data_IF_955962102927
#
_entry.id   IF_955962102927
#
_cell.length_a   1.000
_cell.length_b   1.000
_cell.length_c   1.000
_cell.angle_alpha   90.00
_cell.angle_beta   90.00
_cell.angle_gamma   90.00
#
_symmetry.space_group_name_H-M   'P 1'
#
loop_
_entity.id
_entity.type
_entity.pdbx_description
1 polymer ?
#
# COMPACT_ATOMS: atom_id res chain seq x y z
N UNK A 1 -66.56 -48.82 -48.09
CA UNK A 1 -67.66 -48.86 -47.55
C UNK A 1 -67.50 -47.40 -46.46
N UNK A 2 -68.30 -46.35 -46.35
CA UNK A 2 -69.11 -46.04 -45.82
C UNK A 2 -69.03 -45.93 -44.46
N UNK A 3 -69.06 -44.06 -44.10
CA UNK A 3 -70.28 -43.59 -43.00
C UNK A 3 -69.42 -42.59 -42.75
N UNK A 4 -69.82 -41.09 -42.49
CA UNK A 4 -69.92 -40.10 -41.69
C UNK A 4 -70.33 -40.18 -40.17
N UNK A 5 -70.27 -39.91 -39.42
CA UNK A 5 -70.79 -38.51 -37.63
C UNK A 5 -69.60 -39.17 -37.47
N UNK A 6 -69.76 -37.83 -36.42
CA UNK A 6 -70.74 -36.62 -36.05
C UNK A 6 -69.88 -35.79 -35.06
N UNK A 7 -70.34 -34.21 -34.78
CA UNK A 7 -69.86 -33.58 -34.00
C UNK A 7 -70.25 -33.88 -32.41
N UNK A 8 -69.36 -33.33 -31.63
CA UNK A 8 -69.89 -32.56 -30.12
C UNK A 8 -68.87 -31.78 -29.77
N UNK A 9 -69.16 -30.83 -29.56
CA UNK A 9 -68.31 -29.79 -28.74
C UNK A 9 -67.92 -30.06 -27.60
N UNK A 10 -66.65 -29.92 -27.37
CA UNK A 10 -66.31 -29.89 -25.66
C UNK A 10 -65.39 -28.27 -25.44
N UNK A 11 -65.83 -27.61 -24.67
CA UNK A 11 -65.32 -26.40 -24.39
C UNK A 11 -64.18 -27.05 -23.66
N UNK A 12 -62.72 -27.25 -23.80
CA UNK A 12 -61.43 -26.86 -23.07
C UNK A 12 -60.90 -25.65 -22.68
N UNK A 13 -60.89 -25.57 -21.38
CA UNK A 13 -60.25 -23.95 -20.87
C UNK A 13 -59.24 -24.61 -21.23
N UNK A 14 -58.15 -23.30 -21.84
CA UNK A 14 -56.85 -23.21 -21.83
C UNK A 14 -56.51 -22.67 -20.54
N UNK A 15 -55.91 -23.63 -19.49
CA UNK A 15 -55.11 -23.20 -18.22
C UNK A 15 -54.00 -22.40 -18.95
N UNK A 16 -53.82 -21.54 -19.02
CA UNK A 16 -52.53 -20.31 -19.58
C UNK A 16 -51.76 -20.58 -18.09
N UNK A 17 -50.94 -21.73 -17.66
CA UNK A 17 -49.98 -21.32 -16.89
C UNK A 17 -48.95 -20.19 -16.91
N UNK A 18 -49.36 -19.45 -16.84
CA UNK A 18 -48.15 -18.23 -16.32
C UNK A 18 -47.23 -18.61 -15.81
N UNK A 19 -46.00 -18.90 -16.62
CA UNK A 19 -44.72 -19.01 -15.91
C UNK A 19 -44.18 -17.82 -15.37
N UNK A 20 -44.71 -17.52 -13.99
CA UNK A 20 -43.86 -16.55 -13.41
C UNK A 20 -42.34 -17.16 -13.26
N UNK A 21 -41.38 -16.20 -13.99
CA UNK A 21 -40.02 -15.75 -14.17
C UNK A 21 -40.02 -15.15 -12.64
N UNK A 22 -40.05 -15.82 -11.25
CA UNK A 22 -39.40 -15.24 -10.76
C UNK A 22 -37.93 -14.69 -10.59
N UNK A 23 -37.69 -13.64 -11.46
CA UNK A 23 -36.46 -12.74 -11.03
C UNK A 23 -36.31 -12.65 -9.51
N UNK A 24 -35.18 -13.29 -9.16
CA UNK A 24 -34.81 -13.11 -7.74
C UNK A 24 -33.87 -12.55 -7.78
N UNK A 25 -34.28 -11.14 -7.40
CA UNK A 25 -33.68 -10.41 -7.32
C UNK A 25 -33.41 -10.31 -5.93
N UNK A 26 -32.55 -10.72 -5.06
CA UNK A 26 -32.47 -10.45 -3.45
C UNK A 26 -32.06 -11.70 -3.00
N UNK A 27 -30.46 -11.59 -3.46
CA UNK A 27 -29.66 -12.81 -2.72
C UNK A 27 -28.33 -11.65 -2.26
N UNK A 28 -28.59 -11.48 -1.59
CA UNK A 28 -27.43 -10.53 -0.57
C UNK A 28 -26.95 -12.02 0.41
N UNK A 29 -25.84 -11.66 0.17
CA UNK A 29 -24.70 -12.69 0.79
C UNK A 29 -25.29 -12.81 2.49
N UNK A 30 -25.81 -13.50 2.75
CA UNK A 30 -26.33 -13.54 3.90
C UNK A 30 -25.41 -14.35 4.87
N UNK A 31 -24.47 -14.00 5.70
CA UNK A 31 -23.44 -15.01 6.48
C UNK A 31 -22.24 -13.96 7.14
N UNK A 32 -21.29 -14.25 7.89
CA UNK A 32 -20.42 -13.43 8.19
C UNK A 32 -19.54 -14.51 7.35
N UNK A 33 -17.84 -13.81 7.55
CA UNK A 33 -16.41 -14.40 7.31
C UNK A 33 -15.40 -13.83 8.02
N UNK A 34 -14.16 -14.30 7.77
CA UNK A 34 -13.40 -13.26 7.96
C UNK A 34 -12.78 -12.36 7.51
N UNK A 35 -12.10 -11.27 7.86
CA UNK A 35 -11.70 -10.30 6.75
C UNK A 35 -10.16 -10.31 7.60
N UNK A 36 -8.71 -10.54 6.81
CA UNK A 36 -7.91 -10.42 7.21
C UNK A 36 -6.92 -9.17 6.73
N UNK A 37 -6.31 -7.57 6.95
CA UNK A 37 -5.40 -6.74 6.47
C UNK A 37 -4.23 -7.15 7.00
N UNK A 38 -2.88 -7.49 6.43
CA UNK A 38 -1.68 -8.16 6.11
C UNK A 38 -0.90 -6.64 5.56
N UNK A 39 0.55 -6.37 5.97
CA UNK A 39 0.99 -5.56 5.72
C UNK A 39 2.81 -6.50 5.22
N UNK A 40 3.11 -5.72 4.48
CA UNK A 40 4.68 -6.38 3.67
C UNK A 40 5.76 -5.13 2.89
N UNK A 41 6.73 -5.60 3.07
CA UNK A 41 7.27 -4.84 2.18
C UNK A 41 7.19 -5.59 0.61
N UNK A 42 7.26 -5.25 -0.06
CA UNK A 42 7.87 -6.06 -2.25
C UNK A 42 9.15 -6.40 -2.18
N UNK A 43 9.25 -6.59 -2.47
CA UNK A 43 11.15 -7.78 -3.08
C UNK A 43 11.88 -7.21 -2.86
N UNK A 44 11.75 -5.62 -3.59
CA UNK A 44 13.10 -4.57 -3.52
C UNK A 44 13.39 -3.91 -1.59
N UNK A 45 12.27 -4.34 -1.24
CA UNK A 45 12.64 -3.80 0.87
C UNK A 45 13.51 -5.25 1.07
N UNK A 46 12.67 -6.32 0.88
CA UNK A 46 12.87 -7.73 1.27
C UNK A 46 14.24 -8.26 0.98
N UNK A 47 14.77 -8.19 -0.55
CA UNK A 47 15.57 -8.77 -0.88
C UNK A 47 16.71 -7.76 -1.58
N UNK A 48 16.18 -6.42 -1.80
CA UNK A 48 16.89 -5.35 -2.29
C UNK A 48 16.62 -4.89 -3.57
N UNK A 49 16.86 -4.07 -4.19
CA UNK A 49 16.60 -3.22 -5.34
C UNK A 49 17.86 -3.53 -5.94
N UNK A 50 17.77 -4.01 -7.43
CA UNK A 50 18.96 -4.14 -8.33
C UNK A 50 19.27 -3.52 -9.35
N UNK A 51 20.52 -3.65 -9.35
CA UNK A 51 21.12 -2.54 -10.85
C UNK A 51 20.42 -2.37 -11.90
N UNK A 52 19.56 -3.26 -12.18
CA UNK A 52 18.58 -3.32 -13.65
C UNK A 52 17.34 -2.12 -13.21
N UNK A 53 17.26 -2.19 -12.08
CA UNK A 53 16.29 -1.13 -12.02
C UNK A 53 16.43 0.44 -11.80
N UNK A 54 17.63 0.52 -11.42
CA UNK A 54 18.05 1.48 -11.58
C UNK A 54 18.60 2.46 -12.54
N UNK A 55 18.13 3.67 -13.71
CA UNK A 55 18.90 4.12 -14.77
C UNK A 55 20.44 4.33 -14.36
N UNK A 56 20.99 4.73 -13.66
CA UNK A 56 22.36 4.64 -12.84
C UNK A 56 23.03 3.60 -12.28
N UNK A 57 22.43 2.18 -12.35
CA UNK A 57 23.33 1.37 -12.26
C UNK A 57 23.52 0.70 -10.77
N UNK A 58 23.01 1.94 -9.78
CA UNK A 58 23.06 1.45 -8.16
C UNK A 58 22.14 0.28 -8.07
N UNK A 59 22.72 -0.49 -7.03
CA UNK A 59 21.74 -1.32 -6.30
C UNK A 59 21.45 -1.07 -4.52
N UNK A 60 20.40 -0.98 -4.19
CA UNK A 60 20.21 -1.31 -2.78
C UNK A 60 19.75 -2.20 -1.80
N UNK A 61 20.54 -2.33 -0.33
CA UNK A 61 20.04 -3.66 0.31
C UNK A 61 19.80 -3.22 1.32
N UNK A 62 18.87 -2.81 1.99
CA UNK A 62 17.92 -2.52 3.34
C UNK A 62 18.06 -3.83 4.80
N UNK A 63 19.26 -2.85 5.45
CA UNK A 63 18.98 -3.64 6.72
C UNK A 63 18.20 -2.89 7.64
N UNK A 64 17.20 -2.02 7.73
CA UNK A 64 15.85 -1.70 8.13
C UNK A 64 15.07 -1.08 7.18
N UNK A 65 13.73 -1.43 7.91
CA UNK A 65 12.90 -0.64 6.74
C UNK A 65 11.15 -0.11 7.67
N UNK A 66 11.52 0.28 8.70
CA UNK A 66 9.78 0.34 10.28
C UNK A 66 9.58 1.50 9.20
N UNK A 67 8.01 1.09 9.06
CA UNK A 67 7.13 2.19 8.89
C UNK A 67 5.96 2.16 10.48
N UNK A 68 5.29 2.93 10.58
CA UNK A 68 4.22 3.01 11.75
C UNK A 68 3.01 2.95 10.68
N UNK A 69 2.05 1.75 11.11
CA UNK A 69 0.69 1.96 10.32
C UNK A 69 -0.09 1.63 11.40
N UNK A 70 -1.04 2.34 11.36
CA UNK A 70 -2.50 2.21 11.81
C UNK A 70 -3.63 3.14 11.37
N UNK A 71 -5.09 3.99 12.19
CA UNK A 71 -6.53 4.14 11.68
C UNK A 71 -6.49 3.18 10.42
N UNK A 72 -6.45 1.49 10.56
CA UNK A 72 -7.13 1.11 9.27
C UNK A 72 -8.55 0.59 9.98
N UNK A 73 -9.46 0.88 8.00
CA UNK A 73 -10.79 0.78 8.17
C UNK A 73 -10.84 0.05 6.95
N UNK A 74 -11.99 -0.89 7.05
CA UNK A 74 -12.64 -1.80 5.85
C UNK A 74 -14.06 -1.52 5.40
N UNK A 75 -14.81 -1.04 4.64
CA UNK A 75 -16.02 -0.88 4.25
C UNK A 75 -16.44 -1.98 2.90
N UNK A 76 -17.35 -2.11 2.94
CA UNK A 76 -18.10 -2.31 1.39
C UNK A 76 -19.07 -1.05 1.04
N UNK A 77 -18.25 -0.52 0.10
CA UNK A 77 -18.39 0.48 -0.71
C UNK A 77 -18.49 1.82 -0.05
N UNK A 78 -19.37 2.79 0.06
CA UNK A 78 -19.70 4.01 0.76
C UNK A 78 -20.43 3.73 2.18
N UNK A 79 -20.30 2.47 2.66
CA UNK A 79 -20.98 2.18 4.01
C UNK A 79 -19.98 2.76 5.16
N UNK A 80 -20.48 2.77 6.88
CA UNK A 80 -19.74 2.53 7.71
C UNK A 80 -18.72 1.50 7.71
N UNK A 81 -17.35 1.28 8.21
CA UNK A 81 -16.72 0.69 7.90
C UNK A 81 -16.97 -0.76 8.87
N UNK A 82 -16.79 -2.01 8.59
CA UNK A 82 -16.68 -3.14 8.96
C UNK A 82 -16.42 -3.64 10.22
N UNK A 83 -14.81 -3.16 9.65
CA UNK A 83 -13.29 -3.65 10.62
C UNK A 83 -12.90 -1.99 11.02
N UNK A 84 -12.66 -1.96 11.78
CA UNK A 84 -12.06 -0.98 12.16
C UNK A 84 -10.59 -1.37 13.19
N UNK A 85 -9.52 -0.90 13.33
CA UNK A 85 -8.19 -0.91 13.69
C UNK A 85 -7.22 0.53 13.78
N UNK A 86 -7.86 1.11 14.79
CA UNK A 86 -7.15 2.77 15.23
C UNK A 86 -5.82 2.04 15.70
N UNK A 87 -5.16 1.29 16.76
CA UNK A 87 -4.08 1.75 16.77
C UNK A 87 -2.55 1.69 15.80
N UNK A 88 -1.82 2.68 16.27
CA UNK A 88 -0.70 2.86 15.32
C UNK A 88 0.40 1.63 15.76
N UNK A 89 0.98 0.82 15.09
CA UNK A 89 2.00 -0.35 15.15
C UNK A 89 3.35 -0.08 14.34
N UNK A 90 4.73 -0.19 15.03
CA UNK A 90 5.97 -0.36 14.18
C UNK A 90 6.10 -1.52 13.36
N UNK A 91 6.02 -1.42 12.03
CA UNK A 91 6.40 -2.89 11.74
C UNK A 91 7.74 -2.64 10.60
N UNK A 92 8.44 -4.04 10.74
CA UNK A 92 9.77 -4.10 10.16
C UNK A 92 9.82 -4.76 9.04
N UNK A 93 9.79 -4.30 7.97
CA UNK A 93 9.33 -4.91 6.46
C UNK A 93 10.48 -5.40 5.89
N UNK A 94 12.09 -5.55 6.24
CA UNK A 94 12.83 -6.38 5.53
C UNK A 94 12.53 -7.71 6.51
N UNK A 95 11.79 -8.11 7.49
CA UNK A 95 11.35 -9.77 7.38
C UNK A 95 10.59 -9.82 5.91
N UNK A 96 10.61 -10.98 5.69
CA UNK A 96 9.99 -11.83 4.23
C UNK A 96 8.48 -12.40 4.88
N UNK A 97 7.87 -11.66 3.81
CA UNK A 97 6.48 -11.96 3.50
C UNK A 97 5.37 -11.48 4.34
N UNK A 98 4.26 -10.94 3.94
CA UNK A 98 3.08 -10.73 4.85
C UNK A 98 2.53 -11.21 6.24
N UNK A 99 2.30 -10.05 7.10
CA UNK A 99 2.57 -9.77 8.26
C UNK A 99 1.24 -9.41 9.11
N UNK A 100 0.19 -10.28 9.43
CA UNK A 100 -1.13 -10.00 9.50
C UNK A 100 -1.25 -8.57 10.76
N UNK A 101 -1.71 -7.80 10.16
CA UNK A 101 -1.93 -6.26 11.70
C UNK A 101 -3.57 -6.03 12.33
N UNK A 102 -4.32 -6.91 11.54
CA UNK A 102 -5.39 -6.60 12.01
C UNK A 102 -6.63 -7.85 11.49
N UNK A 103 -7.42 -8.01 12.09
CA UNK A 103 -8.27 -9.44 11.81
C UNK A 103 -9.71 -9.20 12.30
N UNK A 104 -11.32 -8.96 11.60
CA UNK A 104 -12.64 -8.85 12.32
C UNK A 104 -12.75 -10.22 11.09
N UNK A 105 -14.05 -10.61 12.60
CA UNK A 105 -15.37 -10.72 12.11
C UNK A 105 -16.23 -9.79 11.03
N UNK A 106 -16.87 -10.05 9.94
CA UNK A 106 -17.57 -9.21 9.20
C UNK A 106 -18.43 -9.53 8.70
N UNK A 107 -19.48 -8.98 7.84
CA UNK A 107 -20.45 -9.49 7.25
C UNK A 107 -19.86 -9.99 5.77
N UNK A 108 -20.80 -10.77 5.03
CA UNK A 108 -20.41 -11.25 3.76
C UNK A 108 -20.56 -9.38 2.71
N UNK A 109 -19.61 -9.42 1.52
CA UNK A 109 -19.36 -9.06 0.65
C UNK A 109 -18.17 -8.54 -0.07
N UNK A 110 -18.28 -7.89 -0.95
CA UNK A 110 -16.79 -6.81 -1.37
C UNK A 110 -16.43 -5.41 -0.40
N UNK A 111 -15.05 -6.25 0.19
CA UNK A 111 -14.21 -5.13 0.60
C UNK A 111 -13.45 -4.16 -0.19
N UNK A 112 -14.00 -3.40 -0.81
CA UNK A 112 -13.79 -2.38 -1.59
C UNK A 112 -13.50 -1.26 -1.49
N UNK A 113 -13.75 -0.11 0.01
CA UNK A 113 -13.35 0.93 0.22
C UNK A 113 -12.51 0.39 1.88
N UNK A 114 -10.89 0.77 1.49
CA UNK A 114 -10.06 0.44 2.88
C UNK A 114 -9.28 1.67 2.53
N UNK A 115 -9.13 2.28 4.17
CA UNK A 115 -7.64 3.25 4.37
C UNK A 115 -7.22 2.70 5.79
N UNK A 116 -5.89 3.55 5.68
CA UNK A 116 -5.23 3.27 6.61
C UNK A 116 -4.41 4.30 6.55
N UNK A 117 -3.27 4.70 8.05
CA UNK A 117 -2.35 5.74 7.99
C UNK A 117 -1.05 5.43 7.91
N UNK A 118 0.02 5.68 7.91
CA UNK A 118 1.03 5.72 7.95
C UNK A 118 1.71 7.42 8.99
N UNK A 119 1.49 7.63 9.72
CA UNK A 119 2.25 8.37 10.97
C UNK A 119 3.17 8.38 11.87
N UNK A 120 3.71 9.59 11.91
CA UNK A 120 4.55 9.70 13.54
C UNK A 120 4.46 9.20 14.65
N UNK A 121 5.20 7.92 14.69
CA UNK A 121 5.31 7.08 16.24
C UNK A 121 5.19 8.23 17.64
N UNK A 122 3.82 7.93 18.38
CA UNK A 122 3.94 9.17 19.45
C UNK A 122 4.10 7.20 20.63
N UNK A 123 4.07 8.21 21.74
CA UNK A 123 3.89 7.52 23.34
C UNK A 123 2.99 6.45 23.13
N UNK A 124 1.56 6.62 22.40
CA UNK A 124 0.75 5.29 22.00
C UNK A 124 1.21 4.60 21.39
N UNK A 125 1.98 4.65 20.51
CA UNK A 125 2.17 3.23 19.25
C UNK A 125 2.79 2.40 19.91
N UNK A 126 1.98 1.33 19.40
CA UNK A 126 2.76 -0.13 19.91
C UNK A 126 3.90 -0.66 19.46
N UNK A 127 4.50 -1.91 19.44
CA UNK A 127 5.15 -2.46 18.89
C UNK A 127 4.33 -3.33 18.07
N UNK A 128 4.59 -3.64 16.35
CA UNK A 128 4.09 -4.85 15.22
C UNK A 128 4.68 -6.09 15.82
N UNK A 129 5.66 -6.14 14.44
CA UNK A 129 6.48 -7.07 14.55
C UNK A 129 8.24 -6.85 14.60
N UNK A 130 8.34 -5.14 14.83
CA UNK A 130 9.73 -4.48 14.60
C UNK A 130 10.25 -4.90 15.98
N UNK A 131 11.54 -4.62 16.83
CA UNK A 131 11.67 -5.37 17.66
C UNK A 131 11.53 -3.42 18.62
N UNK A 132 12.25 -3.43 20.27
CA UNK A 132 12.13 -2.80 21.20
C UNK A 132 12.53 -1.60 21.14
N UNK A 133 13.84 -1.71 20.34
CA UNK A 133 15.00 -0.97 20.14
C UNK A 133 13.76 -0.58 18.88
N UNK A 134 13.40 -0.64 17.94
CA UNK A 134 13.35 -0.18 16.70
C UNK A 134 12.15 0.98 17.20
N UNK A 135 10.83 0.67 17.98
CA UNK A 135 9.81 1.20 18.88
C UNK A 135 10.84 2.14 19.44
N UNK A 136 11.34 2.25 20.38
CA UNK A 136 12.12 2.88 20.99
C UNK A 136 12.53 4.31 19.74
N UNK A 137 13.38 3.87 19.05
CA UNK A 137 13.78 4.67 17.93
C UNK A 137 13.17 5.35 17.32
N UNK A 138 12.10 4.65 16.81
CA UNK A 138 10.75 5.53 16.08
C UNK A 138 9.92 6.35 16.73
N UNK A 139 9.88 6.09 18.22
CA UNK A 139 9.32 7.08 19.36
C UNK A 139 10.38 8.34 19.64
N UNK A 140 11.05 8.12 19.90
CA UNK A 140 11.96 8.86 20.44
C UNK A 140 12.41 10.22 19.48
N UNK A 141 12.50 9.89 18.41
CA UNK A 141 12.50 10.78 17.04
C UNK A 141 11.37 11.51 16.14
N UNK A 142 10.15 10.80 16.73
CA UNK A 142 8.59 11.10 15.70
C UNK A 142 8.66 10.61 14.82
N UNK A 143 9.39 9.00 14.06
CA UNK A 143 9.31 8.91 12.94
C UNK A 143 7.98 8.15 12.12
N UNK A 144 7.64 8.44 11.35
CA UNK A 144 6.66 7.52 10.57
C UNK A 144 7.54 6.24 9.93
N UNK A 145 8.44 6.74 8.42
CA UNK A 145 8.98 5.91 7.96
C UNK A 145 10.39 6.36 8.68
N UNK A 146 11.49 4.81 9.28
CA UNK A 146 13.01 4.79 9.16
C UNK A 146 13.56 4.01 8.25
N UNK A 147 14.46 4.30 7.28
CA UNK A 147 15.35 3.06 6.69
C UNK A 147 16.56 3.55 6.92
N UNK A 148 17.34 2.19 6.78
CA UNK A 148 18.65 2.20 7.12
C UNK A 148 19.13 1.03 6.11
N UNK A 149 20.40 1.35 5.58
CA UNK A 149 20.84 0.43 4.54
C UNK A 149 22.03 0.66 3.55
N UNK A 150 22.54 0.15 2.25
CA UNK A 150 23.68 0.52 1.37
C UNK A 150 23.27 0.26 0.56
N UNK A 151 24.02 1.65 -0.37
CA UNK A 151 23.74 1.65 -2.02
C UNK A 151 25.19 1.30 -2.95
N UNK A 152 25.61 0.56 -3.56
CA UNK A 152 26.50 -0.26 -4.67
C UNK A 152 26.49 0.16 -5.88
N UNK A 153 27.32 0.30 -6.40
CA UNK A 153 27.36 0.61 -7.84
C UNK A 153 28.94 0.23 -8.39
N UNK A 154 28.96 -1.01 -9.35
CA UNK A 154 30.42 -1.57 -10.10
C UNK A 154 31.40 -0.77 -10.11
N UNK A 155 32.34 -0.87 -8.93
CA UNK A 155 33.59 -0.09 -9.56
C UNK A 155 33.91 1.39 -8.85
N UNK A 156 32.03 1.80 -8.12
CA UNK A 156 32.41 2.92 -7.07
C UNK A 156 32.62 2.06 -5.45
N UNK A 157 32.37 3.00 -5.18
CA UNK A 157 32.42 3.11 -3.32
C UNK A 157 31.17 3.05 -2.69
N UNK A 158 31.05 2.02 -1.83
CA UNK A 158 29.53 1.73 -1.43
C UNK A 158 29.39 2.76 -0.48
N UNK A 159 27.95 3.69 -0.62
CA UNK A 159 27.25 4.76 0.09
C UNK A 159 26.13 4.09 1.23
N UNK A 160 26.66 4.52 2.90
CA UNK A 160 25.43 4.03 3.74
C UNK A 160 24.40 5.33 3.71
N UNK A 161 23.58 5.10 4.25
CA UNK A 161 22.50 5.97 4.84
C UNK A 161 21.40 5.05 6.21
N UNK A 162 21.09 6.09 6.80
CA UNK A 162 20.33 6.39 8.29
C UNK A 162 19.37 7.32 7.90
N UNK A 163 18.03 7.09 7.37
CA UNK A 163 17.01 8.13 7.15
C UNK A 163 15.96 8.30 8.08
N UNK A 164 15.09 8.81 8.67
CA UNK A 164 14.14 8.93 9.49
C UNK A 164 12.86 10.37 8.61
N UNK A 165 12.03 9.94 9.05
CA UNK A 165 10.97 11.10 8.32
C UNK A 165 9.42 11.02 9.26
N UNK A 166 9.10 11.78 8.97
CA UNK A 166 7.91 12.17 9.85
C UNK A 166 6.89 13.04 9.57
N UNK A 167 6.62 11.84 8.33
CA UNK A 167 5.21 12.56 7.31
C UNK A 167 4.17 11.99 7.46
N UNK A 168 3.03 12.26 7.98
CA UNK A 168 2.01 12.06 8.13
C UNK A 168 0.75 11.89 6.81
N UNK A 169 0.63 10.60 6.48
CA UNK A 169 0.11 10.30 5.07
C UNK A 169 -1.35 9.37 5.48
N UNK A 170 -2.36 9.60 4.73
CA UNK A 170 -3.59 9.00 5.17
C UNK A 170 -3.83 8.54 3.60
N UNK A 171 -3.92 6.97 3.86
CA UNK A 171 -4.30 6.23 2.38
C UNK A 171 -5.66 6.10 2.35
N UNK A 172 -6.49 6.50 1.42
CA UNK A 172 -7.63 6.34 1.45
C UNK A 172 -8.70 5.69 0.18
N UNK A 173 -9.63 5.68 0.21
CA UNK A 173 -10.62 5.31 -1.45
C UNK A 173 -9.87 4.28 -1.46
N UNK A 174 -9.12 3.28 -0.77
CA UNK A 174 -7.92 2.30 -1.37
C UNK A 174 -8.75 1.03 -2.23
N UNK A 175 -8.62 0.78 -3.25
CA UNK A 175 -9.42 0.06 -4.09
C UNK A 175 -8.94 -1.56 -4.00
N UNK A 176 -9.34 -2.09 -2.54
CA UNK A 176 -8.88 -3.97 -2.23
C UNK A 176 -9.78 -4.73 -2.82
N UNK A 177 -9.30 -5.82 -3.32
CA UNK A 177 -10.56 -7.26 -3.86
C UNK A 177 -10.82 -8.02 -2.92
N UNK A 178 -10.84 -7.74 -1.77
CA UNK A 178 -11.21 -8.70 -0.96
C UNK A 178 -13.01 -8.88 -0.88
N UNK A 179 -13.02 -10.45 -1.12
CA UNK A 179 -14.93 -10.89 -1.26
C UNK A 179 -14.73 -11.57 -0.11
N UNK A 180 -15.62 -11.44 0.67
CA UNK A 180 -15.92 -12.42 1.79
C UNK A 180 -17.26 -13.16 1.40
N UNK A 181 -17.54 -14.52 1.90
CA UNK A 181 -18.67 -15.06 1.51
C UNK A 181 -18.90 -15.68 3.16
N UNK A 182 -19.98 -16.24 3.19
CA UNK A 182 -20.24 -16.87 4.78
C UNK A 182 -19.01 -18.19 4.60
N UNK A 183 -18.76 -17.86 6.35
CA UNK A 183 -17.13 -18.80 6.61
C UNK A 183 -16.22 -19.12 5.74
N UNK A 184 -15.99 -18.05 4.88
CA UNK A 184 -14.47 -18.10 4.06
C UNK A 184 -14.23 -17.01 4.91
N UNK A 185 -12.57 -16.65 4.84
CA UNK A 185 -11.66 -15.57 4.96
C UNK A 185 -11.27 -15.12 3.66
N UNK A 186 -10.94 -13.75 3.88
CA UNK A 186 -10.48 -12.83 2.86
C UNK A 186 -9.43 -12.22 3.23
N UNK A 187 -8.48 -11.70 2.66
CA UNK A 187 -7.16 -10.58 2.93
C UNK A 187 -7.23 -9.62 2.02
N UNK A 188 -6.90 -8.85 2.63
CA UNK A 188 -5.94 -7.17 2.39
C UNK A 188 -5.11 -7.15 2.52
N UNK A 189 -4.20 -6.74 1.46
CA UNK A 189 -2.47 -6.36 1.61
C UNK A 189 -2.07 -5.15 1.35
N UNK A 190 -1.55 -4.53 2.37
CA UNK A 190 -0.73 -3.03 2.36
C UNK A 190 0.58 -3.65 1.66
N UNK A 191 0.21 -2.85 0.67
CA UNK A 191 1.97 -3.17 0.40
C UNK A 191 3.13 -1.81 0.28
N UNK A 192 4.17 -1.97 0.94
CA UNK A 192 5.06 -0.76 0.61
C UNK A 192 6.13 -1.20 0.04
N UNK A 193 6.26 -0.10 -0.86
CA UNK A 193 6.74 0.02 -2.09
C UNK A 193 8.37 1.05 -2.06
N UNK A 194 9.67 0.26 -1.95
CA UNK A 194 10.69 0.97 -1.32
C UNK A 194 11.91 1.71 -2.62
N UNK A 195 11.64 1.42 -3.80
CA UNK A 195 11.81 2.13 -5.04
C UNK A 195 11.52 3.55 -5.20
N UNK A 196 9.79 3.60 -4.45
CA UNK A 196 9.56 5.18 -4.51
C UNK A 196 10.26 5.92 -3.79
N UNK A 197 11.42 5.62 -3.01
CA UNK A 197 12.35 6.76 -2.23
C UNK A 197 13.22 6.89 -2.94
N UNK A 198 13.31 6.82 -4.21
CA UNK A 198 14.77 7.07 -5.13
C UNK A 198 14.02 7.29 -6.65
N UNK A 199 12.56 7.89 -6.86
CA UNK A 199 12.18 8.05 -8.33
C UNK A 199 12.90 9.79 -8.09
N UNK A 200 13.08 9.70 -9.62
CA UNK A 200 14.01 10.95 -9.72
C UNK A 200 12.92 12.24 -10.70
N UNK A 201 11.47 12.30 -10.40
CA UNK A 201 9.96 12.96 -10.49
C UNK A 201 9.28 13.07 -9.68
N UNK A 202 8.46 14.08 -8.83
CA UNK A 202 7.43 13.76 -7.86
C UNK A 202 5.94 13.71 -8.72
N UNK A 203 5.56 13.93 -9.80
CA UNK A 203 4.69 14.08 -10.41
C UNK A 203 4.83 13.00 -12.10
N UNK A 204 6.00 12.61 -12.66
CA UNK A 204 5.94 11.82 -13.78
C UNK A 204 5.23 10.88 -13.31
N UNK A 205 4.43 9.93 -14.40
CA UNK A 205 3.43 8.45 -14.00
C UNK A 205 4.87 7.44 -14.21
N UNK A 206 5.86 7.75 -14.81
CA UNK A 206 6.67 6.74 -14.76
C UNK A 206 8.54 7.71 -14.50
N UNK A 207 8.20 7.79 -13.11
CA UNK A 207 9.46 8.27 -12.78
C UNK A 207 11.07 7.20 -13.22
N UNK A 208 11.98 7.55 -13.20
CA UNK A 208 13.30 6.15 -13.44
C UNK A 208 13.45 6.78 -11.85
N UNK A 209 13.96 5.66 -11.35
CA UNK A 209 14.61 4.88 -10.21
C UNK A 209 16.14 5.05 -10.57
N UNK A 210 16.74 6.53 -9.33
CA UNK A 210 18.28 6.75 -9.85
C UNK A 210 18.52 7.19 -8.29
N UNK A 211 20.06 7.11 -7.95
CA UNK A 211 20.64 7.45 -6.83
C UNK A 211 22.24 8.10 -7.26
N UNK A 212 22.37 8.44 -8.22
CA UNK A 212 23.62 9.19 -8.61
C UNK A 212 23.68 10.86 -7.75
N UNK A 213 22.47 10.96 -7.72
CA UNK A 213 22.31 12.67 -7.21
C UNK A 213 22.20 12.84 -5.82
N UNK A 214 21.51 11.52 -5.17
CA UNK A 214 21.94 11.02 -3.67
C UNK A 214 23.51 10.61 -3.44
N UNK A 215 24.22 10.02 -4.04
CA UNK A 215 25.31 9.60 -3.17
C UNK A 215 26.33 10.74 -4.09
N UNK A 216 25.97 11.73 -4.70
CA UNK A 216 26.48 13.01 -5.17
C UNK A 216 26.60 13.90 -3.92
N UNK A 217 24.95 14.05 -3.21
CA UNK A 217 24.92 14.73 -2.39
C UNK A 217 26.01 14.67 -0.36
N UNK A 218 26.76 13.71 -1.00
CA UNK A 218 28.14 13.10 0.51
C UNK A 218 29.26 14.28 -0.20
N UNK A 219 29.00 15.18 0.74
CA UNK A 219 29.40 16.24 0.56
C UNK A 219 31.38 16.26 1.42
N UNK A 220 31.48 15.19 2.20
CA UNK A 220 32.36 15.20 2.84
C UNK A 220 33.02 14.16 2.57
N UNK A 221 32.70 13.19 2.06
CA UNK A 221 33.38 11.98 1.33
C UNK A 221 33.14 11.19 1.99
N UNK A 222 32.55 10.73 3.41
CA UNK A 222 33.13 9.84 3.73
C UNK A 222 32.18 8.59 4.14
N UNK A 223 31.39 8.50 3.05
CA UNK A 223 30.53 7.31 3.01
C UNK A 223 29.10 7.10 3.37
N UNK A 224 28.84 8.27 4.05
CA UNK A 224 27.77 8.60 5.02
C UNK A 224 26.49 9.23 4.43
N UNK A 225 25.34 9.30 3.62
CA UNK A 225 24.63 10.14 3.49
C UNK A 225 23.41 10.69 4.05
N UNK A 226 23.88 11.81 4.75
CA UNK A 226 23.42 12.47 5.81
C UNK A 226 21.96 13.18 5.52
N UNK A 227 21.12 13.38 6.37
CA UNK A 227 19.91 13.93 6.07
C UNK A 227 20.35 16.04 6.30
N UNK A 228 21.70 15.97 7.03
CA UNK A 228 22.17 17.67 6.87
C UNK A 228 23.08 17.77 4.98
N UNK A 229 23.29 16.65 4.84
CA UNK A 229 23.63 16.73 3.43
C UNK A 229 22.84 17.09 1.82
N UNK A 230 21.80 15.70 2.18
CA UNK A 230 20.72 16.06 1.39
C UNK A 230 19.76 17.07 1.38
N UNK A 231 19.76 18.23 2.80
CA UNK A 231 19.20 19.62 2.66
C UNK A 231 19.93 19.88 2.44
N UNK A 232 21.09 19.97 2.15
CA UNK A 232 22.09 20.91 1.23
C UNK A 232 22.09 20.94 0.02
N UNK A 233 21.93 19.91 -0.54
CA UNK A 233 21.64 19.77 -2.05
C UNK A 233 20.62 20.47 -2.69
N UNK A 234 21.05 21.45 -3.38
CA UNK A 234 19.84 22.21 -4.18
C UNK A 234 19.41 21.10 -5.28
N UNK A 235 18.18 20.79 -5.84
CA UNK A 235 17.38 20.09 -6.78
C UNK A 235 17.31 21.40 -7.79
N UNK A 236 16.63 22.50 -8.10
CA UNK A 236 16.28 23.29 -8.84
C UNK A 236 16.69 23.36 -10.10
N UNK A 237 17.93 23.19 -10.37
CA UNK A 237 18.83 23.21 -11.73
C UNK A 237 18.43 21.73 -12.26
N UNK A 238 18.31 20.85 -11.40
CA UNK A 238 18.45 18.94 -12.15
C UNK A 238 16.90 18.87 -13.12
N UNK A 239 17.55 18.46 -14.44
CA UNK A 239 16.75 18.39 -15.37
C UNK A 239 15.09 17.32 -14.89
N UNK A 240 15.85 16.17 -14.48
CA UNK A 240 14.54 15.18 -13.62
C UNK A 240 13.94 15.55 -12.71
N UNK A 241 14.46 16.25 -11.50
CA UNK A 241 13.76 16.44 -10.36
C UNK A 241 12.68 17.45 -10.35
N UNK A 242 12.32 17.06 -11.03
CA UNK A 242 10.65 18.09 -11.33
C UNK A 242 9.83 17.69 -9.81
N UNK A 243 9.74 18.95 -9.43
CA UNK A 243 8.67 19.16 -7.89
C UNK A 243 7.68 19.92 -8.11
N UNK A 244 6.93 20.58 -9.70
CA UNK A 244 5.73 21.36 -9.99
C UNK A 244 5.87 22.54 -9.10
N UNK A 245 4.48 22.78 -8.04
CA UNK A 245 4.19 23.95 -7.46
C UNK A 245 4.43 23.68 -5.49
N UNK A 246 5.23 22.19 -5.40
CA UNK A 246 5.30 22.24 -4.24
C UNK A 246 6.55 23.06 -3.88
N UNK A 247 7.37 23.94 -4.05
CA UNK A 247 8.64 24.96 -3.06
C UNK A 247 9.36 23.89 -2.48
N UNK A 248 9.56 22.81 -3.05
CA UNK A 248 10.61 22.18 -2.60
C UNK A 248 12.05 21.96 -3.74
N UNK A 249 13.07 22.29 -2.84
CA UNK A 249 14.28 22.96 -3.39
C UNK A 249 15.38 22.13 -3.23
N UNK A 250 15.26 20.75 -2.27
CA UNK A 250 16.95 20.30 -1.80
C UNK A 250 16.20 18.83 -2.13
N UNK A 251 16.79 17.94 -1.77
CA UNK A 251 16.95 16.34 -1.73
C UNK A 251 16.29 15.87 -0.91
N UNK A 252 16.62 16.45 0.39
CA UNK A 252 15.85 15.80 2.02
C UNK A 252 14.29 16.04 1.53
N UNK A 253 13.91 17.34 1.14
CA UNK A 253 12.43 17.44 1.60
C UNK A 253 11.77 16.74 0.24
N UNK A 254 12.09 16.36 -1.29
CA UNK A 254 12.28 15.78 -2.26
C UNK A 254 11.75 14.00 -1.80
N UNK A 255 12.83 13.37 -1.21
CA UNK A 255 12.78 12.14 -0.76
C UNK A 255 11.63 12.09 0.61
N UNK A 256 11.59 13.08 1.46
CA UNK A 256 10.23 13.30 2.19
C UNK A 256 9.15 12.98 1.86
N UNK A 257 8.88 13.87 0.73
CA UNK A 257 7.68 14.10 -0.04
C UNK A 257 7.19 12.57 -0.73
N UNK A 258 8.47 11.87 -1.66
CA UNK A 258 8.17 10.36 -1.67
C UNK A 258 7.76 9.75 -0.90
N UNK A 259 7.88 10.20 0.73
CA UNK A 259 7.41 8.72 1.32
C UNK A 259 5.80 8.84 1.82
N UNK A 260 5.07 9.85 1.03
CA UNK A 260 3.58 9.85 1.03
C UNK A 260 2.98 8.92 0.19
N UNK A 261 3.75 8.14 -0.75
CA UNK A 261 3.97 7.54 -2.13
C UNK A 261 3.90 5.87 -2.06
N UNK A 262 4.83 5.40 -0.81
CA UNK A 262 5.25 4.23 -0.26
C UNK A 262 3.91 3.50 -0.57
N UNK A 263 2.66 3.77 0.02
CA UNK A 263 1.60 2.76 0.41
C UNK A 263 0.51 2.30 -0.69
N UNK A 264 0.25 1.04 -1.25
CA UNK A 264 -0.06 0.72 -2.19
C UNK A 264 -1.26 -0.22 -1.28
N UNK A 265 -2.13 -0.60 -2.40
CA UNK A 265 -3.01 -1.90 -1.59
C UNK A 265 -3.20 -3.23 -2.59
N UNK A 266 -3.18 -4.39 -2.12
CA UNK A 266 -2.78 -5.27 -2.87
C UNK A 266 -2.47 -5.85 -4.12
N UNK A 267 -0.93 -5.10 -3.46
CA UNK A 267 0.25 -5.26 -4.39
C UNK A 267 0.05 -3.96 -5.00
N UNK A 268 -0.04 -3.30 -6.17
CA UNK A 268 0.04 -2.36 -7.03
C UNK A 268 -1.49 -1.28 -7.10
N UNK A 269 -2.30 -2.03 -6.45
CA UNK A 269 -3.93 -1.33 -6.26
C UNK A 269 -3.09 0.09 -5.72
N UNK A 270 -4.38 0.96 -6.28
CA UNK A 270 -4.85 2.59 -6.17
C UNK A 270 -5.38 2.66 -4.93
N UNK A 271 -4.68 3.74 -3.62
CA UNK A 271 -5.16 4.80 -2.83
C UNK A 271 -4.97 6.28 -3.37
N UNK A 272 -5.94 6.78 -2.83
CA UNK A 272 -5.13 8.34 -2.97
C UNK A 272 -4.70 8.75 -1.47
N UNK A 273 -3.55 9.58 -1.21
CA UNK A 273 -3.54 10.04 -0.36
C UNK A 273 -3.03 11.66 0.05
N UNK A 274 -3.09 11.98 0.88
CA UNK A 274 -2.66 13.61 1.29
C UNK A 274 -1.84 13.27 2.73
#
# INVERSE_FOLDING_TARGET
MTKIKGIKNEIFAVIVVLLLNCFSCGGGEEGEGTLSVEIWGEEYIEKGIPAEVFSDRWSITFDKFLIVVGEIKSARGENAPDMVADKFKVYDLTKQGPTEIAIATVPAGAYDNTSYRISPADNSTEIGNASLDDLNLMKSNGFSVYIEGRAEKTGEQTKNFKWGFNTNTHYYKCQSTARISKGSAGVIQITIHGDHLFFDDLFSSEPNVTFDVIAGADSNGDNEITKEELKSFNIESLPNYQVGSTGIDNLWDFISYLTKTLGHIDGEGHCHSE
#
